data_IF_023455278165
#
_entry.id   IF_023455278165
#
_cell.length_a   1.000
_cell.length_b   1.000
_cell.length_c   1.000
_cell.angle_alpha   90.00
_cell.angle_beta   90.00
_cell.angle_gamma   90.00
#
_symmetry.space_group_name_H-M   'P 1'
#
loop_
_entity.id
_entity.type
_entity.pdbx_description
1 polymer ?
#
# COMPACT_ATOMS: atom_id res chain seq x y z
N UNK A 1 -3.06 -3.82 17.22
CA UNK A 1 -2.52 -4.66 18.28
C UNK A 1 -1.48 -3.49 19.05
N UNK A 2 -0.84 -2.52 18.53
CA UNK A 2 0.30 -1.78 18.84
C UNK A 2 -0.81 -0.77 20.17
N UNK A 3 -2.43 0.14 19.89
CA UNK A 3 -3.00 0.70 21.20
C UNK A 3 -3.19 -0.42 22.13
N UNK A 4 -3.45 -1.58 22.09
CA UNK A 4 -3.64 -2.45 23.36
C UNK A 4 -1.96 -2.60 23.92
N UNK A 5 -1.16 -2.89 23.33
CA UNK A 5 0.59 -2.54 24.04
C UNK A 5 0.23 -1.56 24.61
N UNK A 6 -0.11 -0.33 24.28
CA UNK A 6 0.13 1.06 24.86
C UNK A 6 -0.71 1.18 26.05
N UNK A 7 -2.06 0.73 25.96
CA UNK A 7 -2.79 0.47 27.24
C UNK A 7 -2.43 -0.60 28.38
N UNK A 8 -1.46 -1.58 27.85
CA UNK A 8 -1.11 -2.49 28.82
C UNK A 8 -0.35 -1.68 29.51
N UNK A 9 0.91 -1.44 28.48
CA UNK A 9 2.09 -0.54 29.61
C UNK A 9 1.73 0.87 30.27
N UNK A 10 0.57 1.17 29.93
CA UNK A 10 0.05 2.38 31.24
C UNK A 10 -0.66 1.71 32.38
N UNK A 11 -1.13 0.34 32.58
CA UNK A 11 -1.69 -0.66 33.51
C UNK A 11 -0.57 -1.41 34.19
N UNK A 12 0.34 -1.32 33.83
CA UNK A 12 1.72 -1.86 33.99
C UNK A 12 1.90 -3.29 33.89
N UNK A 13 0.81 -3.92 33.02
CA UNK A 13 0.68 -5.37 32.65
C UNK A 13 1.62 -5.98 31.36
N UNK A 14 3.19 -6.40 32.05
CA UNK A 14 4.31 -6.79 31.20
C UNK A 14 4.16 -7.63 30.53
N UNK A 15 3.72 -8.58 30.80
CA UNK A 15 2.91 -10.17 30.04
C UNK A 15 2.55 -9.51 28.72
N UNK A 16 0.96 -9.04 29.16
CA UNK A 16 0.32 -8.36 28.01
C UNK A 16 0.93 -7.88 27.22
N UNK A 17 1.58 -6.59 27.61
CA UNK A 17 2.10 -5.52 26.92
C UNK A 17 3.23 -6.24 25.63
N UNK A 18 4.29 -6.85 26.71
CA UNK A 18 5.22 -7.81 25.85
C UNK A 18 4.56 -9.08 24.72
N UNK A 19 3.29 -9.64 24.62
CA UNK A 19 2.53 -10.11 23.31
C UNK A 19 1.98 -9.35 22.37
N UNK A 20 1.12 -8.48 23.37
CA UNK A 20 1.01 -7.75 22.25
C UNK A 20 1.71 -6.49 21.54
N UNK A 21 3.15 -6.50 21.78
CA UNK A 21 4.10 -5.77 21.17
C UNK A 21 4.57 -7.24 19.83
N UNK A 22 4.72 -8.33 20.40
CA UNK A 22 5.09 -9.54 19.82
C UNK A 22 3.99 -9.63 18.45
N UNK A 23 3.27 -9.65 18.78
CA UNK A 23 1.68 -9.31 17.76
C UNK A 23 1.82 -8.61 16.77
N UNK A 24 2.16 -7.49 17.43
CA UNK A 24 2.05 -6.08 16.26
C UNK A 24 3.30 -6.66 15.37
N UNK A 25 4.54 -6.92 15.90
CA UNK A 25 5.73 -7.16 14.84
C UNK A 25 4.92 -8.11 14.07
N UNK A 26 4.56 -9.53 14.10
CA UNK A 26 3.99 -10.34 13.24
C UNK A 26 3.08 -9.68 12.08
N UNK A 27 2.98 -8.50 12.11
CA UNK A 27 1.69 -7.71 11.23
C UNK A 27 2.14 -6.97 10.01
N UNK A 28 3.34 -6.54 10.51
CA UNK A 28 4.32 -5.71 9.19
C UNK A 28 5.93 -5.13 9.89
N UNK A 29 6.59 -5.42 8.80
CA UNK A 29 8.18 -4.95 8.85
C UNK A 29 7.98 -3.84 9.58
N UNK A 30 7.60 -3.01 8.92
CA UNK A 30 7.63 -1.39 9.41
C UNK A 30 6.68 -1.19 10.78
N UNK A 31 6.26 -2.13 11.49
CA UNK A 31 5.68 -1.77 12.99
C UNK A 31 6.73 -1.31 13.42
N UNK A 32 8.22 -1.64 13.67
CA UNK A 32 9.02 -1.75 14.56
C UNK A 32 9.75 -0.63 14.68
N UNK A 33 8.79 0.51 13.56
CA UNK A 33 9.22 2.19 13.60
C UNK A 33 8.61 2.43 14.94
N UNK A 34 7.26 2.64 14.94
CA UNK A 34 7.03 3.05 15.52
C UNK A 34 6.84 2.03 17.87
N UNK A 35 7.42 0.97 17.50
CA UNK A 35 7.83 0.62 18.73
C UNK A 35 9.14 0.62 19.38
N UNK A 36 10.13 1.05 17.90
CA UNK A 36 11.51 1.77 18.11
C UNK A 36 11.30 2.92 18.77
N UNK A 37 10.87 3.94 17.90
CA UNK A 37 10.51 5.35 18.74
C UNK A 37 9.82 5.33 20.29
N UNK A 38 9.05 4.31 20.43
CA UNK A 38 8.22 4.17 22.02
C UNK A 38 9.45 3.53 22.83
N UNK A 39 10.26 2.56 22.02
CA UNK A 39 11.23 2.24 23.60
C UNK A 39 12.20 3.59 23.86
N UNK A 40 12.50 4.54 23.29
CA UNK A 40 12.70 5.17 23.24
C UNK A 40 12.04 6.39 24.80
N UNK A 41 10.50 6.45 24.37
CA UNK A 41 9.94 7.10 25.28
C UNK A 41 9.71 7.01 26.44
N UNK A 42 9.72 5.11 26.94
CA UNK A 42 9.56 4.49 28.01
C UNK A 42 12.01 4.28 28.97
N UNK A 43 12.32 4.70 27.88
CA UNK A 43 13.62 5.08 28.22
C UNK A 43 13.47 6.44 29.61
N UNK A 44 13.07 7.67 28.83
CA UNK A 44 12.65 8.88 29.25
C UNK A 44 12.00 8.62 30.74
N UNK A 45 11.08 7.74 30.79
CA UNK A 45 10.55 6.83 32.01
C UNK A 45 10.89 6.14 33.48
N UNK A 46 12.34 6.01 32.75
CA UNK A 46 13.09 5.05 33.73
C UNK A 46 12.99 3.87 33.79
N UNK A 47 12.30 3.25 32.57
CA UNK A 47 11.98 1.84 32.86
C UNK A 47 13.12 1.04 31.70
N UNK A 48 14.40 1.47 32.27
CA UNK A 48 15.52 0.89 31.13
C UNK A 48 15.68 -0.64 31.17
N UNK A 49 14.98 -1.52 31.23
CA UNK A 49 14.98 -2.74 31.07
C UNK A 49 14.19 -3.50 29.45
N UNK A 50 13.11 -3.15 30.05
CA UNK A 50 12.26 -2.54 28.68
C UNK A 50 12.31 -2.09 27.65
N UNK A 51 12.20 -0.59 28.33
CA UNK A 51 13.26 0.40 26.80
C UNK A 51 14.28 -0.73 25.78
N UNK A 52 15.64 -1.32 26.61
CA UNK A 52 16.46 -1.45 26.09
C UNK A 52 16.00 -2.82 25.21
N UNK A 53 15.30 -3.66 26.10
CA UNK A 53 14.93 -4.96 25.23
C UNK A 53 14.17 -4.17 23.82
N UNK A 54 13.12 -3.49 23.93
CA UNK A 54 12.38 -3.07 22.85
C UNK A 54 13.32 -2.50 21.77
N UNK A 55 13.83 -1.68 22.01
CA UNK A 55 14.91 -0.97 20.84
C UNK A 55 15.68 -1.85 19.99
N UNK A 56 16.63 -2.79 21.04
CA UNK A 56 17.17 -3.85 19.83
C UNK A 56 16.54 -5.10 19.31
N UNK A 57 15.31 -5.83 20.24
CA UNK A 57 14.14 -6.68 19.07
C UNK A 57 13.72 -5.65 18.19
N UNK A 58 13.19 -4.22 18.22
CA UNK A 58 12.80 -3.64 16.97
C UNK A 58 13.78 -3.44 15.54
N UNK A 59 14.91 -3.54 16.07
CA UNK A 59 16.35 -3.15 15.09
C UNK A 59 16.66 -4.64 14.76
N UNK A 60 16.61 -5.28 15.59
CA UNK A 60 16.47 -7.04 15.14
C UNK A 60 15.46 -7.37 13.39
N UNK A 61 14.16 -6.84 14.22
CA UNK A 61 12.66 -7.09 14.04
C UNK A 61 13.33 -6.21 11.92
N UNK A 62 13.44 -5.21 12.11
CA UNK A 62 13.39 -4.65 10.88
C UNK A 62 14.57 -5.70 9.85
N UNK A 63 15.80 -5.48 10.42
CA UNK A 63 16.85 -6.21 9.51
C UNK A 63 16.23 -7.66 9.35
N UNK A 64 16.07 -8.85 10.34
CA UNK A 64 15.74 -9.99 10.12
C UNK A 64 14.32 -10.11 9.17
N UNK A 65 13.64 -9.25 8.89
CA UNK A 65 12.12 -9.33 7.52
C UNK A 65 12.76 -8.48 6.76
N UNK A 66 13.11 -7.52 6.34
CA UNK A 66 13.79 -7.33 5.24
C UNK A 66 14.55 -8.17 4.56
N UNK A 67 15.70 -8.80 5.12
CA UNK A 67 16.40 -10.13 4.80
C UNK A 67 15.52 -11.15 4.20
N UNK A 68 14.68 -12.08 5.05
CA UNK A 68 14.05 -12.21 4.99
C UNK A 68 12.89 -12.44 3.68
N UNK A 69 12.47 -10.90 3.62
CA UNK A 69 11.97 -10.61 2.69
C UNK A 69 12.91 -10.48 1.43
N UNK A 70 13.63 -9.87 1.19
CA UNK A 70 15.24 -10.43 0.28
C UNK A 70 15.29 -11.46 -0.60
N UNK A 71 15.21 -12.57 0.15
CA UNK A 71 15.51 -14.06 -0.01
C UNK A 71 14.40 -14.28 -0.69
N UNK A 72 13.52 -14.10 -1.20
CA UNK A 72 12.25 -14.64 -1.89
C UNK A 72 12.76 -13.73 -3.08
N UNK A 73 12.89 -13.12 -3.47
CA UNK A 73 13.49 -11.53 -4.36
C UNK A 73 14.27 -12.97 -5.30
N UNK A 74 14.35 -13.13 -6.76
CA UNK A 74 15.54 -13.58 -7.38
C UNK A 74 17.11 -12.60 -7.43
N UNK A 75 16.59 -11.53 -7.00
CA UNK A 75 17.77 -10.54 -7.53
C UNK A 75 18.21 -10.19 -5.94
N UNK A 76 17.68 -10.76 -4.52
CA UNK A 76 18.02 -10.90 -3.23
C UNK A 76 17.59 -9.26 -2.96
N UNK A 77 16.78 -9.03 -2.98
CA UNK A 77 16.03 -7.12 -3.22
C UNK A 77 15.13 -7.17 -2.53
N UNK A 78 15.34 -6.07 -1.87
CA UNK A 78 14.05 -5.17 -0.85
C UNK A 78 13.51 -4.34 -1.60
N UNK A 79 12.40 -4.09 -2.12
CA UNK A 79 11.79 -2.77 -2.65
C UNK A 79 11.93 -1.40 -1.31
N UNK A 80 12.27 -1.97 0.19
CA UNK A 80 11.74 -0.48 0.53
C UNK A 80 12.95 0.44 0.75
N UNK A 81 14.18 -0.27 0.25
CA UNK A 81 15.28 0.60 0.12
C UNK A 81 15.25 1.37 -1.37
N UNK A 82 14.70 1.21 -2.15
CA UNK A 82 14.37 2.04 -3.42
C UNK A 82 13.32 3.10 -3.72
N UNK A 83 12.26 3.12 -2.68
CA UNK A 83 11.81 4.47 -2.62
C UNK A 83 12.43 5.92 -2.12
N UNK A 84 13.77 5.17 -1.29
CA UNK A 84 14.38 6.30 -0.60
C UNK A 84 15.83 6.57 -1.26
N UNK A 85 16.26 6.02 -2.37
CA UNK A 85 17.49 6.00 -3.24
C UNK A 85 18.01 7.03 -3.82
N UNK A 86 16.80 8.25 -4.22
CA UNK A 86 16.75 9.43 -4.64
C UNK A 86 17.36 10.39 -3.60
N UNK A 87 17.30 10.21 -2.03
CA UNK A 87 18.53 10.93 -1.08
C UNK A 87 19.45 11.26 -0.75
N UNK A 88 20.43 9.51 -2.01
CA UNK A 88 21.57 9.74 -1.92
C UNK A 88 22.28 10.59 -3.20
N UNK A 89 21.33 11.42 -3.62
CA UNK A 89 21.78 12.33 -4.79
C UNK A 89 21.19 13.69 -4.67
N UNK A 90 20.65 13.89 -3.77
CA UNK A 90 19.53 14.95 -3.80
C UNK A 90 20.59 16.07 -2.62
N UNK A 91 20.48 17.27 -3.15
CA UNK A 91 21.06 18.39 -2.15
C UNK A 91 20.16 18.18 -1.44
N UNK A 92 20.42 19.05 -0.13
CA UNK A 92 19.62 19.52 1.22
C UNK A 92 18.43 20.27 0.46
N UNK A 93 18.77 20.88 -0.08
CA UNK A 93 17.55 22.19 -0.36
C UNK A 93 16.37 21.43 -1.28
N UNK A 94 16.85 20.15 -1.59
CA UNK A 94 15.83 19.48 -2.66
C UNK A 94 14.91 18.76 -1.58
N UNK A 95 15.58 18.21 -0.40
CA UNK A 95 15.20 16.95 0.47
C UNK A 95 14.20 18.38 1.18
N UNK A 96 14.81 19.65 1.80
CA UNK A 96 13.75 20.54 2.45
C UNK A 96 12.06 20.53 1.64
N UNK A 97 12.89 20.85 0.23
CA UNK A 97 11.82 21.42 -0.76
C UNK A 97 10.60 20.16 -1.04
N UNK A 98 10.76 19.06 -1.06
CA UNK A 98 10.57 17.72 -1.09
C UNK A 98 9.31 17.23 0.10
N UNK A 99 10.25 17.99 1.52
CA UNK A 99 9.76 17.51 3.02
C UNK A 99 8.15 18.61 2.76
N UNK A 100 8.64 20.12 2.62
CA UNK A 100 7.46 20.95 2.63
C UNK A 100 6.69 20.94 1.33
N UNK A 101 6.48 19.68 0.68
CA UNK A 101 6.29 19.94 -0.82
C UNK A 101 4.18 20.01 -0.71
N UNK A 102 3.66 20.35 -1.40
CA UNK A 102 2.52 20.46 -1.37
C UNK A 102 1.62 19.30 -0.68
N UNK A 103 2.14 18.47 -1.62
CA UNK A 103 1.17 16.66 -1.37
C UNK A 103 1.70 16.28 0.25
N UNK A 104 2.81 16.44 0.71
CA UNK A 104 3.02 16.49 2.41
C UNK A 104 2.15 17.15 3.60
N UNK A 105 2.25 18.32 3.05
CA UNK A 105 1.53 19.58 3.67
C UNK A 105 0.07 18.85 3.41
N UNK A 106 -0.45 18.54 2.26
CA UNK A 106 -1.79 18.33 2.71
C UNK A 106 -2.21 16.95 3.15
N UNK A 107 -0.84 16.08 2.76
CA UNK A 107 -1.56 14.61 3.96
C UNK A 107 -1.18 14.86 5.24
N UNK A 108 -0.24 16.10 5.96
CA UNK A 108 -0.31 15.80 7.14
C UNK A 108 -1.46 16.44 7.99
N UNK A 109 -2.05 17.48 7.40
CA UNK A 109 -3.12 18.32 7.22
C UNK A 109 -4.20 17.29 7.59
N UNK A 110 -4.31 16.54 5.91
CA UNK A 110 -5.99 15.83 5.84
C UNK A 110 -5.76 14.52 7.28
N UNK A 111 -4.61 14.45 7.94
CA UNK A 111 -4.76 13.70 9.45
C UNK A 111 -4.64 13.81 10.45
N UNK A 112 -4.64 15.18 10.36
CA UNK A 112 -4.68 16.28 11.68
C UNK A 112 -5.73 17.13 11.83
N UNK A 113 -6.71 16.94 10.62
CA UNK A 113 -7.87 17.74 10.30
C UNK A 113 -9.06 17.22 11.03
N UNK A 114 -9.40 15.64 11.22
CA UNK A 114 -9.96 14.96 11.80
C UNK A 114 -10.55 15.15 13.56
N UNK A 115 -8.98 15.64 13.61
CA UNK A 115 -8.58 15.52 14.99
C UNK A 115 -8.92 17.04 15.70
N UNK A 116 -9.36 17.85 14.81
CA UNK A 116 -8.86 19.73 15.04
C UNK A 116 -7.57 20.18 15.45
N UNK A 117 -6.73 19.01 15.14
CA UNK A 117 -5.42 19.60 15.40
C UNK A 117 -5.05 19.65 16.93
N UNK A 118 -5.88 18.81 17.48
CA UNK A 118 -5.35 19.05 18.98
C UNK A 118 -4.25 17.96 18.96
N UNK A 119 -4.05 17.20 18.49
CA UNK A 119 -2.72 16.13 18.68
C UNK A 119 -1.44 16.89 19.15
N UNK A 120 -1.32 18.43 18.57
CA UNK A 120 -0.05 18.97 18.59
C UNK A 120 0.23 19.51 19.84
N UNK A 121 -0.83 19.12 20.70
CA UNK A 121 -0.84 19.56 21.85
C UNK A 121 -0.06 19.02 22.85
N UNK A 122 -0.07 17.82 22.76
CA UNK A 122 0.81 16.46 23.64
C UNK A 122 1.81 16.35 21.96
N UNK A 123 3.28 16.75 21.84
CA UNK A 123 3.83 16.84 20.79
C UNK A 123 4.59 15.33 21.35
N UNK A 124 4.75 14.79 22.81
CA UNK A 124 5.57 13.79 23.15
C UNK A 124 4.82 12.91 22.41
N UNK A 125 3.92 12.25 22.57
CA UNK A 125 2.85 11.63 21.68
C UNK A 125 3.29 11.45 20.36
N UNK A 126 3.28 12.45 20.09
CA UNK A 126 3.43 13.01 18.30
C UNK A 126 5.06 12.01 17.44
N UNK A 127 5.87 12.19 18.52
CA UNK A 127 7.09 11.01 18.67
C UNK A 127 6.87 10.18 17.90
N UNK A 128 5.53 9.54 18.39
CA UNK A 128 5.31 7.85 18.00
C UNK A 128 5.25 7.39 16.28
N UNK A 129 4.45 8.82 15.67
CA UNK A 129 4.60 8.95 14.49
C UNK A 129 6.28 9.18 13.43
N UNK A 130 6.97 9.43 13.94
CA UNK A 130 7.83 10.52 13.66
C UNK A 130 8.71 9.64 12.58
N UNK A 131 8.93 8.36 12.41
CA UNK A 131 9.61 7.27 11.71
C UNK A 131 8.60 7.03 10.90
N UNK A 132 7.37 6.42 11.04
CA UNK A 132 6.59 5.90 10.15
C UNK A 132 5.97 7.38 9.44
N UNK A 133 5.63 8.39 9.67
CA UNK A 133 5.95 9.49 8.86
C UNK A 133 6.87 10.02 8.10
N UNK A 134 8.13 9.96 8.57
CA UNK A 134 8.99 9.88 7.75
C UNK A 134 9.46 8.95 6.75
N UNK A 135 9.12 7.83 6.31
CA UNK A 135 8.97 7.01 5.79
C UNK A 135 7.84 7.33 4.33
N UNK A 136 7.15 7.61 5.05
CA UNK A 136 6.02 8.04 3.33
C UNK A 136 6.74 9.48 3.53
N UNK A 137 7.24 10.60 3.86
CA UNK A 137 7.46 12.13 3.53
C UNK A 137 8.78 12.21 2.88
N UNK A 138 9.40 11.40 3.05
CA UNK A 138 10.98 10.85 2.50
C UNK A 138 10.86 9.62 1.09
N UNK A 139 9.70 8.81 1.10
CA UNK A 139 9.99 8.54 -0.16
C UNK A 139 9.82 9.42 -1.34
N UNK A 140 10.47 8.67 -2.45
CA UNK A 140 10.70 9.36 -3.64
C UNK A 140 9.27 9.93 -4.43
N UNK A 141 7.67 9.01 -4.21
CA UNK A 141 6.65 9.19 -4.65
C UNK A 141 6.19 10.87 -3.78
N UNK A 142 6.71 10.82 -2.28
CA UNK A 142 6.33 11.13 -1.44
C UNK A 142 4.73 11.27 -0.67
N UNK A 143 4.13 12.03 0.03
CA UNK A 143 2.70 11.77 0.40
C UNK A 143 1.58 12.17 -0.27
N UNK A 144 0.53 12.66 0.29
CA UNK A 144 -0.86 13.19 -0.58
C UNK A 144 -1.92 12.23 -0.29
N UNK A 145 -2.86 12.82 -1.81
CA UNK A 145 -4.17 11.99 -1.53
C UNK A 145 -4.23 10.38 -1.62
N UNK A 146 -3.16 9.91 -1.84
CA UNK A 146 -3.18 8.16 -2.73
C UNK A 146 -2.77 7.47 -1.33
N UNK A 147 -2.39 8.33 -0.21
CA UNK A 147 -1.80 7.93 1.08
C UNK A 147 -2.84 7.89 2.10
N UNK A 148 -4.70 8.31 1.36
CA UNK A 148 -5.66 8.47 2.50
C UNK A 148 -6.54 7.63 1.63
N UNK A 149 -6.14 7.13 0.03
CA UNK A 149 -6.88 5.99 -0.16
C UNK A 149 -6.31 4.36 0.01
N UNK A 150 -5.10 4.37 0.43
CA UNK A 150 -4.51 3.09 0.64
C UNK A 150 -4.24 2.82 2.42
N UNK A 151 -4.09 1.73 2.86
CA UNK A 151 -3.47 1.87 4.11
C UNK A 151 -2.12 1.87 5.17
N UNK A 152 -1.70 2.84 4.31
CA UNK A 152 -0.66 3.43 4.83
C UNK A 152 -0.68 4.14 6.19
N UNK A 153 -1.50 4.94 6.13
CA UNK A 153 -2.11 6.02 7.17
C UNK A 153 -2.05 5.01 8.74
N UNK A 154 -2.34 3.36 8.69
CA UNK A 154 -2.54 2.88 9.99
C UNK A 154 -1.35 2.24 10.70
N UNK A 155 -0.08 3.07 10.10
CA UNK A 155 1.01 3.22 11.03
C UNK A 155 1.41 4.20 12.30
N UNK A 156 1.04 5.16 11.49
CA UNK A 156 1.16 6.17 12.34
C UNK A 156 -0.23 6.72 13.11
N UNK A 157 -1.52 7.03 12.49
CA UNK A 157 -3.18 6.96 13.43
C UNK A 157 -2.98 6.43 14.74
N UNK A 158 -2.10 5.45 15.51
CA UNK A 158 -1.93 5.32 17.06
C UNK A 158 -1.12 6.14 17.75
N UNK A 159 -0.22 6.94 16.72
CA UNK A 159 0.07 7.94 17.27
C UNK A 159 -0.37 9.64 17.75
N UNK A 160 -1.56 9.88 16.44
CA UNK A 160 -2.52 10.49 16.26
C UNK A 160 -3.56 10.75 17.75
N UNK A 161 -4.12 9.47 17.71
CA UNK A 161 -4.91 8.97 18.76
C UNK A 161 -4.51 8.96 20.28
N UNK A 162 -3.48 8.98 20.40
CA UNK A 162 -2.32 8.82 21.81
C UNK A 162 -2.30 10.22 21.98
N UNK A 163 -1.99 11.34 21.12
CA UNK A 163 -1.58 12.32 21.10
C UNK A 163 -3.16 12.96 21.17
N UNK A 164 -4.06 13.02 20.47
CA UNK A 164 -5.06 13.08 20.96
C UNK A 164 -5.87 13.04 21.73
N UNK A 165 -5.94 11.91 22.93
CA UNK A 165 -6.37 11.84 23.86
C UNK A 165 -5.46 12.70 24.93
N UNK A 166 -4.38 12.63 24.85
CA UNK A 166 -3.77 13.59 26.22
C UNK A 166 -4.02 14.99 26.00
N UNK A 167 -4.17 15.32 24.53
CA UNK A 167 -4.43 17.02 24.23
C UNK A 167 -5.50 17.09 24.53
N UNK A 168 -6.69 16.77 24.52
CA UNK A 168 -8.42 16.69 24.81
C UNK A 168 -8.64 17.36 25.92
N UNK A 169 -8.24 17.16 26.85
CA UNK A 169 -8.63 17.55 28.59
C UNK A 169 -8.18 18.99 28.43
N UNK A 170 -6.98 19.56 27.75
CA UNK A 170 -6.52 20.78 28.11
C UNK A 170 -7.39 21.64 26.69
N UNK A 171 -7.53 21.13 25.35
CA UNK A 171 -8.34 22.20 24.46
C UNK A 171 -9.61 22.09 24.85
N UNK A 172 -10.48 21.00 26.01
CA UNK A 172 -11.67 20.94 26.37
C UNK A 172 -12.15 22.37 27.36
N UNK A 173 -11.32 22.47 28.43
CA UNK A 173 -10.92 23.12 29.38
C UNK A 173 -10.64 24.78 28.62
N UNK A 174 -9.81 25.02 27.76
CA UNK A 174 -9.70 26.37 26.67
C UNK A 174 -11.33 26.33 26.58
N UNK A 175 -11.57 25.36 25.36
CA UNK A 175 -12.99 25.72 24.84
C UNK A 175 -13.85 26.24 26.39
N UNK A 176 -14.02 25.40 26.96
CA UNK A 176 -15.04 25.72 28.38
C UNK A 176 -14.82 27.37 29.45
N UNK A 177 -13.63 28.01 29.28
CA UNK A 177 -13.09 28.71 29.88
C UNK A 177 -13.07 30.20 28.92
N UNK A 178 -12.96 30.02 27.13
CA UNK A 178 -12.57 30.78 26.53
C UNK A 178 -14.12 31.29 26.05
N UNK A 179 -14.39 29.77 25.90
CA UNK A 179 -15.47 30.26 24.70
C UNK A 179 -17.16 29.92 25.15
N UNK A 180 -17.14 29.22 26.82
CA UNK A 180 -17.96 29.19 27.73
C UNK A 180 -19.15 28.23 27.32
N UNK A 181 -18.69 27.45 26.83
CA UNK A 181 -19.44 26.27 26.53
C UNK A 181 -19.16 25.05 26.03
N UNK A 182 -19.62 24.01 27.10
CA UNK A 182 -19.14 22.60 27.14
C UNK A 182 -19.19 21.56 26.23
N UNK A 183 -19.78 21.99 25.10
CA UNK A 183 -19.93 20.74 24.52
C UNK A 183 -19.92 21.33 22.65
N UNK A 184 -19.26 22.89 22.43
CA UNK A 184 -18.40 23.26 21.29
C UNK A 184 -17.66 22.35 20.55
N UNK A 185 -16.56 22.03 21.67
CA UNK A 185 -15.39 21.44 21.09
C UNK A 185 -15.72 19.68 20.37
N UNK A 186 -16.76 18.94 20.88
CA UNK A 186 -17.83 18.05 20.80
C UNK A 186 -17.96 18.42 19.22
N UNK A 187 -18.95 19.29 19.19
CA UNK A 187 -19.90 19.53 18.63
C UNK A 187 -19.14 19.92 17.08
N UNK A 188 -17.57 20.93 17.21
CA UNK A 188 -16.83 20.92 16.20
C UNK A 188 -16.41 19.73 15.57
N UNK A 189 -15.90 18.82 16.68
CA UNK A 189 -15.33 17.39 16.08
C UNK A 189 -16.24 16.83 15.34
N UNK A 190 -17.47 16.50 15.72
CA UNK A 190 -18.59 15.90 14.89
C UNK A 190 -19.04 16.47 13.65
N UNK A 191 -19.05 17.55 13.45
CA UNK A 191 -19.21 18.85 12.21
C UNK A 191 -17.60 18.25 11.16
N UNK A 192 -17.06 18.60 11.56
CA UNK A 192 -15.61 17.97 11.03
C UNK A 192 -15.42 16.90 10.23
N UNK A 193 -15.63 15.72 11.02
CA UNK A 193 -15.68 14.53 10.78
C UNK A 193 -16.68 13.99 9.99
N UNK A 194 -18.01 14.83 9.60
CA UNK A 194 -19.42 14.66 8.96
C UNK A 194 -18.98 14.92 7.73
N UNK A 195 -18.81 16.12 7.52
CA UNK A 195 -17.79 16.80 6.31
C UNK A 195 -16.83 16.21 5.87
N UNK A 196 -15.55 15.54 6.59
CA UNK A 196 -14.98 14.77 5.84
C UNK A 196 -15.08 13.41 5.48
N UNK A 197 -16.38 12.65 5.83
CA UNK A 197 -17.36 11.88 5.02
C UNK A 197 -17.12 12.27 3.31
N UNK A 198 -17.24 13.75 2.86
CA UNK A 198 -17.49 13.25 1.47
C UNK A 198 -16.04 13.03 0.96
N UNK A 199 -14.95 13.86 1.27
CA UNK A 199 -13.76 13.20 0.34
C UNK A 199 -13.11 12.20 1.25
N UNK A 200 -13.50 11.58 2.30
CA UNK A 200 -12.59 10.27 3.14
C UNK A 200 -13.58 9.41 3.19
N UNK A 201 -15.01 9.08 3.66
CA UNK A 201 -15.63 8.64 3.70
C UNK A 201 -16.81 7.52 3.06
N UNK A 202 -17.62 7.29 3.16
CA UNK A 202 -18.55 6.39 2.71
C UNK A 202 -19.59 6.87 1.18
N UNK A 203 -19.15 8.33 1.36
CA UNK A 203 -19.85 9.19 0.47
C UNK A 203 -18.82 9.30 -0.59
N UNK A 204 -17.88 9.23 -0.62
CA UNK A 204 -17.42 9.57 -1.19
C UNK A 204 -17.48 8.18 -2.71
N UNK A 205 -17.59 7.38 -2.54
CA UNK A 205 -18.01 6.57 -3.87
C UNK A 205 -19.03 6.91 -4.76
N UNK A 206 -19.79 7.39 -4.20
CA UNK A 206 -21.40 8.16 -4.89
C UNK A 206 -21.01 8.87 -5.83
N UNK A 207 -19.76 10.23 -5.73
CA UNK A 207 -19.74 11.36 -5.90
C UNK A 207 -18.31 11.02 -7.17
N UNK A 208 -17.30 10.31 -7.17
CA UNK A 208 -16.45 9.56 -7.84
C UNK A 208 -16.38 8.00 -8.29
N UNK A 209 -17.12 8.01 -9.49
CA UNK A 209 -17.54 6.25 -9.80
C UNK A 209 -15.83 5.54 -10.19
N UNK A 210 -15.58 5.24 -9.53
CA UNK A 210 -14.17 4.43 -9.71
C UNK A 210 -14.30 3.83 -11.35
N UNK A 211 -13.51 4.11 -11.95
CA UNK A 211 -13.40 3.45 -13.31
C UNK A 211 -13.58 1.80 -13.30
N UNK A 212 -14.35 1.05 -14.05
CA UNK A 212 -14.27 -0.21 -13.58
C UNK A 212 -14.68 -1.09 -12.26
N UNK A 213 -15.89 -1.21 -12.03
CA UNK A 213 -16.57 -1.70 -11.11
C UNK A 213 -17.33 -2.47 -12.29
N UNK A 214 -16.68 -4.20 -12.30
CA UNK A 214 -17.40 -4.87 -13.20
C UNK A 214 -18.90 -5.08 -12.40
N UNK A 215 -20.05 -5.15 -12.73
CA UNK A 215 -21.08 -5.76 -12.23
C UNK A 215 -20.93 -7.36 -11.60
N UNK A 216 -22.17 -7.22 -10.57
CA UNK A 216 -22.40 -8.34 -10.11
C UNK A 216 -22.30 -9.82 -11.12
N UNK A 217 -23.20 -9.61 -12.14
CA UNK A 217 -22.99 -10.41 -13.56
C UNK A 217 -21.87 -10.71 -13.89
N UNK A 218 -21.12 -9.51 -14.50
CA UNK A 218 -20.16 -9.30 -14.96
C UNK A 218 -18.77 -10.13 -14.29
N UNK A 219 -18.88 -10.13 -13.14
CA UNK A 219 -17.72 -10.76 -12.02
C UNK A 219 -18.32 -12.51 -11.75
N UNK A 220 -19.30 -12.48 -12.10
CA UNK A 220 -20.17 -13.92 -12.15
C UNK A 220 -19.34 -15.02 -13.45
N UNK A 221 -19.91 -14.13 -14.36
CA UNK A 221 -19.22 -14.56 -16.04
C UNK A 221 -17.63 -14.85 -15.43
N UNK A 222 -16.65 -13.38 -15.18
CA UNK A 222 -15.23 -13.98 -15.24
C UNK A 222 -15.23 -15.19 -13.96
N UNK A 223 -15.76 -15.19 -13.14
CA UNK A 223 -15.45 -15.90 -12.48
C UNK A 223 -15.92 -17.53 -12.39
N UNK A 224 -16.59 -17.68 -13.40
CA UNK A 224 -16.81 -18.87 -14.23
C UNK A 224 -16.12 -19.39 -15.34
N UNK A 225 -15.54 -18.00 -16.11
CA UNK A 225 -14.06 -18.10 -16.93
C UNK A 225 -13.01 -18.50 -16.59
N UNK A 226 -12.34 -18.03 -15.34
CA UNK A 226 -11.30 -18.07 -14.87
C UNK A 226 -11.95 -19.37 -13.76
N UNK A 227 -12.64 -20.32 -13.05
CA UNK A 227 -13.21 -21.36 -12.54
C UNK A 227 -12.52 -22.68 -13.73
N UNK A 228 -13.23 -22.17 -15.25
CA UNK A 228 -12.76 -23.28 -16.00
C UNK A 228 -11.59 -23.29 -16.58
N UNK A 229 -10.53 -22.35 -16.23
CA UNK A 229 -9.60 -22.58 -16.50
C UNK A 229 -8.47 -23.45 -15.23
N UNK A 230 -9.02 -23.06 -13.98
CA UNK A 230 -8.75 -23.78 -13.13
C UNK A 230 -8.74 -25.17 -12.48
N UNK A 231 -10.26 -25.57 -13.01
CA UNK A 231 -10.43 -26.54 -12.56
C UNK A 231 -9.85 -27.71 -13.72
N UNK A 232 -9.37 -27.01 -14.83
CA UNK A 232 -9.46 -28.27 -16.49
C UNK A 232 -7.66 -28.60 -15.96
N UNK A 233 -7.02 -27.62 -15.91
CA UNK A 233 -5.27 -28.32 -15.39
C UNK A 233 -5.15 -27.29 -14.47
N UNK A 234 -4.58 -27.80 -13.04
CA UNK A 234 -4.21 -27.42 -12.20
C UNK A 234 -2.52 -26.87 -11.93
N UNK A 235 -1.90 -27.25 -13.03
CA UNK A 235 -0.60 -27.77 -13.19
C UNK A 235 -0.29 -26.58 -14.73
N UNK A 236 -0.78 -26.41 -15.22
CA UNK A 236 -0.86 -25.39 -16.55
C UNK A 236 -0.49 -24.01 -16.16
N UNK A 237 0.81 -23.12 -16.72
CA UNK A 237 1.61 -21.92 -16.47
C UNK A 237 0.68 -21.21 -16.95
N UNK A 238 0.13 -20.16 -16.09
CA UNK A 238 -0.68 -18.48 -16.73
C UNK A 238 0.21 -17.72 -16.49
N UNK A 239 -0.38 -16.87 -17.60
CA UNK A 239 0.29 -15.31 -17.36
C UNK A 239 -1.30 -14.29 -17.29
N UNK A 240 -1.43 -13.75 -16.16
CA UNK A 240 -2.07 -13.24 -15.60
C UNK A 240 -2.31 -11.27 -15.53
N UNK A 241 -3.12 -10.64 -15.77
CA UNK A 241 -3.22 -9.45 -15.27
C UNK A 241 -3.89 -9.40 -13.85
N UNK A 242 -2.85 -8.34 -13.25
CA UNK A 242 -2.84 -8.04 -12.11
C UNK A 242 -3.87 -7.93 -11.36
N UNK A 243 -5.28 -7.45 -11.56
CA UNK A 243 -6.66 -7.70 -10.76
C UNK A 243 -6.46 -9.34 -10.75
N UNK A 244 -6.40 -10.31 -11.15
CA UNK A 244 -6.98 -11.56 -11.86
C UNK A 244 -6.26 -12.24 -10.67
N UNK A 245 -4.64 -12.13 -10.51
CA UNK A 245 -3.67 -13.00 -9.90
C UNK A 245 -3.80 -13.48 -8.22
N UNK A 246 -4.44 -12.73 -7.97
CA UNK A 246 -4.97 -13.13 -6.76
C UNK A 246 -6.16 -14.40 -6.39
N UNK A 247 -6.94 -13.93 -7.79
CA UNK A 247 -7.92 -15.54 -8.40
C UNK A 247 -7.18 -16.29 -8.72
N UNK A 248 -5.70 -16.77 -9.11
CA UNK A 248 -5.01 -17.70 -9.15
C UNK A 248 -4.20 -17.92 -8.45
N UNK A 249 -4.29 -17.14 -7.32
CA UNK A 249 -2.41 -17.55 -6.14
C UNK A 249 -2.55 -19.17 -6.12
N UNK A 250 -3.69 -19.76 -6.15
CA UNK A 250 -2.91 -21.17 -5.31
C UNK A 250 -2.03 -22.08 -6.60
N UNK A 251 -2.05 -21.92 -7.92
CA UNK A 251 -1.12 -21.96 -8.62
C UNK A 251 0.25 -22.26 -8.60
N UNK A 252 0.82 -22.88 -8.63
CA UNK A 252 2.26 -22.91 -8.42
C UNK A 252 2.96 -22.16 -9.61
N UNK A 253 2.61 -22.29 -10.73
CA UNK A 253 2.79 -21.58 -12.49
C UNK A 253 1.96 -20.22 -12.57
N UNK A 254 2.69 -19.28 -11.91
CA UNK A 254 1.33 -18.31 -12.24
C UNK A 254 2.60 -17.06 -12.40
N UNK A 255 2.53 -15.94 -13.47
CA UNK A 255 3.38 -15.35 -13.96
C UNK A 255 2.33 -13.57 -13.94
N UNK A 256 3.11 -12.38 -13.58
CA UNK A 256 2.50 -11.16 -13.59
C UNK A 256 2.68 -10.87 -14.88
N UNK A 257 1.64 -10.08 -15.77
CA UNK A 257 1.36 -9.34 -17.35
C UNK A 257 2.66 -8.26 -16.93
N UNK A 258 2.34 -7.59 -16.18
CA UNK A 258 2.88 -6.16 -16.46
C UNK A 258 4.34 -6.42 -16.12
N UNK A 259 5.00 -7.51 -15.17
CA UNK A 259 6.54 -7.70 -15.12
C UNK A 259 6.78 -7.98 -16.77
N UNK A 260 6.08 -8.48 -17.43
CA UNK A 260 6.19 -10.12 -18.66
C UNK A 260 6.50 -8.45 -19.85
N UNK A 261 5.29 -7.90 -19.83
CA UNK A 261 5.10 -6.63 -20.50
C UNK A 261 6.36 -5.67 -20.95
N UNK A 262 6.55 -5.46 -18.98
CA UNK A 262 8.37 -4.60 -18.95
C UNK A 262 9.53 -5.29 -19.48
N UNK A 263 9.20 -6.70 -19.76
CA UNK A 263 10.38 -7.92 -19.81
C UNK A 263 11.71 -7.41 -17.98
N UNK A 264 11.07 -6.66 -17.16
CA UNK A 264 12.04 -6.47 -16.12
C UNK A 264 11.00 -6.73 -15.08
N UNK A 265 12.10 -7.32 -13.37
CA UNK A 265 11.19 -7.23 -12.76
C UNK A 265 10.74 -6.09 -11.82
N UNK A 266 10.65 -5.84 -10.93
CA UNK A 266 10.07 -4.72 -9.96
C UNK A 266 11.85 -3.54 -10.66
N UNK A 267 11.10 -2.81 -10.47
CA UNK A 267 11.93 -1.60 -10.10
C UNK A 267 13.13 -2.05 -11.35
N UNK A 268 13.32 -2.74 -12.22
CA UNK A 268 14.49 -3.21 -12.88
C UNK A 268 15.55 -3.84 -12.88
N UNK A 269 15.32 -4.57 -11.66
CA UNK A 269 16.56 -5.60 -10.81
C UNK A 269 16.85 -6.55 -11.27
N UNK A 270 16.12 -6.66 -12.45
CA UNK A 270 16.48 -8.31 -13.15
C UNK A 270 15.76 -8.11 -14.56
N UNK A 271 15.74 -9.32 -15.14
CA UNK A 271 15.04 -10.04 -16.54
C UNK A 271 13.69 -10.36 -15.92
N UNK A 272 12.49 -10.38 -16.75
CA UNK A 272 11.60 -11.09 -15.84
C UNK A 272 11.25 -12.20 -17.18
N UNK A 273 12.19 -13.48 -16.59
CA UNK A 273 12.23 -14.54 -17.27
C UNK A 273 11.20 -15.29 -17.08
N UNK A 274 10.37 -15.99 -18.42
CA UNK A 274 8.98 -17.41 -17.90
C UNK A 274 10.09 -18.29 -17.71
N UNK A 275 10.10 -19.16 -16.57
CA UNK A 275 10.33 -20.41 -16.49
C UNK A 275 10.04 -21.53 -17.79
N UNK A 276 8.94 -21.48 -18.10
CA UNK A 276 7.88 -21.79 -18.89
C UNK A 276 7.03 -21.19 -19.60
N UNK A 277 6.79 -21.68 -21.11
CA UNK A 277 6.04 -20.38 -21.79
C UNK A 277 4.55 -21.05 -21.15
N UNK A 278 3.72 -20.31 -21.25
CA UNK A 278 2.40 -20.12 -20.59
C UNK A 278 1.10 -20.95 -21.37
N UNK A 279 1.00 -21.78 -20.69
CA UNK A 279 -0.80 -22.39 -21.39
C UNK A 279 -1.96 -21.19 -21.73
N UNK A 280 -1.94 -20.58 -20.83
CA UNK A 280 -3.30 -19.45 -21.13
C UNK A 280 -2.71 -18.54 -20.84
N UNK A 281 -2.88 -17.33 -21.30
CA UNK A 281 -2.82 -16.02 -20.77
C UNK A 281 -4.42 -15.40 -20.37
N UNK A 282 -4.40 -14.25 -19.73
CA UNK A 282 -5.32 -13.84 -19.40
C UNK A 282 -5.23 -12.33 -19.04
N UNK A 283 -5.71 -11.72 -19.88
CA UNK A 283 -5.47 -10.05 -20.29
C UNK A 283 -7.12 -9.26 -20.14
N UNK A 284 -6.81 -8.41 -19.12
CA UNK A 284 -7.97 -7.29 -18.85
C UNK A 284 -7.33 -6.22 -19.53
N UNK A 285 -8.37 -5.59 -20.65
CA UNK A 285 -7.98 -4.94 -21.52
C UNK A 285 -7.86 -3.53 -20.54
N UNK A 286 -8.61 -3.32 -19.32
CA UNK A 286 -8.14 -2.22 -18.57
C UNK A 286 -6.46 -1.77 -18.33
N UNK A 287 -6.01 -2.84 -18.02
CA UNK A 287 -4.52 -3.65 -18.13
C UNK A 287 -3.28 -2.75 -18.40
N UNK A 288 -3.53 -2.53 -20.03
CA UNK A 288 -2.88 -1.97 -20.93
C UNK A 288 -3.47 -0.33 -21.11
N UNK A 289 -4.53 0.23 -20.49
CA UNK A 289 -4.79 1.62 -20.75
C UNK A 289 -4.19 2.06 -19.11
N UNK A 290 -3.78 1.01 -17.68
CA UNK A 290 -3.29 1.49 -17.06
C UNK A 290 -1.76 1.56 -16.64
N UNK A 291 -1.56 0.67 -17.81
CA UNK A 291 0.48 0.57 -18.58
C UNK A 291 0.70 1.61 -19.06
N UNK A 292 -0.17 2.53 -20.18
CA UNK A 292 -0.25 3.55 -20.82
C UNK A 292 -0.51 4.69 -19.93
N UNK A 293 -1.12 4.79 -18.99
CA UNK A 293 -1.38 5.88 -17.95
C UNK A 293 0.01 6.12 -16.58
N UNK A 294 -0.03 5.01 -16.44
CA UNK A 294 1.01 4.40 -15.16
C UNK A 294 2.26 4.27 -15.09
N UNK A 295 2.63 2.72 -16.20
CA UNK A 295 3.76 2.30 -16.72
C UNK A 295 4.90 3.25 -17.41
N UNK A 296 4.22 3.97 -18.52
CA UNK A 296 4.93 5.11 -19.84
C UNK A 296 5.12 5.92 -18.74
N UNK A 297 4.57 6.31 -17.93
CA UNK A 297 4.89 7.52 -16.91
C UNK A 297 6.19 7.30 -15.77
N UNK A 298 6.38 6.38 -15.72
CA UNK A 298 7.29 5.67 -14.14
C UNK A 298 8.64 5.97 -14.71
N UNK A 299 9.37 6.63 -13.60
CA UNK A 299 10.79 6.89 -13.73
C UNK A 299 11.34 5.42 -13.84
N UNK A 300 10.90 4.78 -13.65
CA UNK A 300 11.96 3.49 -13.46
C UNK A 300 11.31 2.36 -14.62
N UNK A 301 9.68 1.99 -14.83
CA UNK A 301 9.34 1.22 -15.56
C UNK A 301 9.04 2.19 -17.64
N UNK A 302 9.55 2.97 -17.36
CA UNK A 302 9.12 4.44 -19.01
C UNK A 302 9.39 3.54 -19.99
N UNK A 303 10.93 3.62 -19.83
CA UNK A 303 12.07 2.97 -20.10
C UNK A 303 11.70 1.48 -21.31
N UNK A 304 10.97 0.86 -20.51
CA UNK A 304 11.02 -0.18 -20.84
C UNK A 304 8.88 -0.61 -21.69
N UNK A 305 8.24 0.65 -22.07
CA UNK A 305 7.20 0.41 -22.40
C UNK A 305 7.15 0.19 -23.48
N UNK A 306 7.76 1.21 -24.15
CA UNK A 306 7.21 0.40 -25.74
C UNK A 306 7.82 -0.77 -26.23
N UNK A 307 9.14 -1.89 -26.01
CA UNK A 307 9.44 -2.30 -26.49
C UNK A 307 8.14 -4.09 -25.63
N UNK A 308 7.33 -3.45 -24.34
CA UNK A 308 6.40 -4.31 -23.68
C UNK A 308 5.07 -4.47 -25.12
N UNK A 309 4.88 -3.61 -25.83
CA UNK A 309 3.46 -3.84 -26.91
C UNK A 309 3.78 -4.81 -27.77
N UNK A 310 5.30 -4.93 -28.41
CA UNK A 310 5.85 -5.47 -29.55
C UNK A 310 5.81 -7.20 -28.58
N UNK A 311 6.40 -7.21 -27.43
CA UNK A 311 6.72 -8.27 -26.77
C UNK A 311 5.17 -9.25 -26.45
N UNK A 312 4.66 -8.50 -26.35
CA UNK A 312 2.97 -8.94 -25.92
C UNK A 312 2.11 -9.57 -26.83
N UNK A 313 2.46 -8.75 -28.19
CA UNK A 313 2.27 -8.90 -29.51
C UNK A 313 2.34 -10.31 -30.16
N UNK A 314 4.43 -10.47 -30.04
CA UNK A 314 4.84 -11.45 -30.03
C UNK A 314 4.62 -12.69 -29.70
N UNK A 315 4.19 -12.57 -27.85
CA UNK A 315 3.73 -13.48 -27.27
C UNK A 315 2.27 -14.39 -28.12
N UNK A 316 1.13 -13.14 -28.13
CA UNK A 316 -0.16 -13.79 -28.71
C UNK A 316 -0.30 -14.53 -29.85
N UNK A 317 0.98 -14.61 -30.65
CA UNK A 317 0.61 -15.22 -31.82
C UNK A 317 0.59 -16.50 -32.06
N UNK A 318 1.43 -16.98 -30.75
CA UNK A 318 1.15 -18.43 -31.06
C UNK A 318 -0.71 -19.08 -30.15
N UNK A 319 -1.55 -17.85 -29.78
CA UNK A 319 -2.60 -18.17 -28.62
C UNK A 319 -3.69 -17.38 -29.90
N UNK A 320 -5.16 -18.46 -29.36
CA UNK A 320 -6.69 -18.20 -29.64
C UNK A 320 -7.02 -17.81 -28.78
N UNK A 321 -8.15 -16.81 -28.73
CA UNK A 321 -9.25 -16.25 -27.96
C UNK A 321 -10.08 -17.67 -27.74
N UNK A 322 -10.23 -17.94 -26.34
CA UNK A 322 -10.99 -18.92 -26.02
C UNK A 322 -12.31 -18.15 -25.46
N UNK A 323 -12.47 -17.43 -24.97
CA UNK A 323 -13.44 -16.56 -24.46
C UNK A 323 -12.88 -15.42 -24.13
N UNK A 324 -14.01 -14.47 -23.91
CA UNK A 324 -13.84 -12.86 -23.63
C UNK A 324 -15.10 -12.26 -23.44
N UNK A 325 -14.89 -11.74 -21.86
CA UNK A 325 -15.53 -11.68 -21.14
C UNK A 325 -15.54 -10.41 -20.03
N UNK A 326 -16.40 -9.30 -20.22
CA UNK A 326 -16.37 -7.44 -19.39
C UNK A 326 -14.70 -7.42 -19.58
N UNK A 327 -14.34 -7.32 -20.86
CA UNK A 327 -13.16 -7.08 -21.10
C UNK A 327 -12.06 -7.46 -21.08
N UNK A 328 -12.11 -9.01 -20.39
CA UNK A 328 -11.73 -9.80 -20.04
C UNK A 328 -10.99 -11.04 -21.49
N UNK A 329 -10.39 -11.00 -21.76
CA UNK A 329 -10.01 -11.84 -22.71
C UNK A 329 -8.75 -13.70 -21.84
N UNK A 330 -9.80 -14.29 -22.32
CA UNK A 330 -9.01 -15.72 -22.03
C UNK A 330 -8.30 -16.09 -23.60
N UNK A 331 -7.27 -16.54 -23.66
CA UNK A 331 -6.38 -17.05 -24.95
C UNK A 331 -5.57 -18.76 -23.99
N UNK A 332 -5.34 -19.46 -25.10
CA UNK A 332 -4.99 -20.63 -24.97
C UNK A 332 -3.78 -20.85 -25.95
N UNK A 333 -2.58 -21.12 -25.95
CA UNK A 333 -1.45 -21.23 -26.35
C UNK A 333 -1.88 -22.79 -27.49
N UNK A 334 -2.01 -22.82 -28.77
CA UNK A 334 -2.30 -23.31 -29.93
C UNK A 334 -3.64 -23.92 -30.45
N UNK A 335 -4.55 -23.03 -29.32
CA UNK A 335 -6.17 -22.88 -29.99
C UNK A 335 -6.62 -22.03 -31.26
N UNK A 336 -7.32 -22.73 -32.22
CA UNK A 336 -7.64 -22.18 -33.37
C UNK A 336 -8.86 -21.47 -32.90
N UNK A 337 -8.80 -20.02 -32.86
CA UNK A 337 -9.58 -18.66 -32.67
C UNK A 337 -11.00 -18.97 -33.83
N UNK A 338 -11.67 -18.74 -33.48
CA UNK A 338 -13.03 -18.08 -34.16
C UNK A 338 -13.32 -16.56 -34.23
N UNK A 339 -12.21 -16.50 -32.69
CA UNK A 339 -12.36 -14.51 -32.62
C UNK A 339 -11.04 -14.26 -32.79
N UNK A 340 -11.18 -13.45 -34.39
CA UNK A 340 -10.18 -12.56 -34.41
C UNK A 340 -9.62 -11.95 -33.51
N UNK A 341 -8.14 -12.00 -33.69
CA UNK A 341 -7.60 -10.92 -32.51
C UNK A 341 -7.85 -9.58 -32.72
N UNK A 342 -7.98 -9.15 -33.60
CA UNK A 342 -8.70 -7.45 -33.99
C UNK A 342 -9.75 -7.21 -33.74
N UNK A 343 -10.53 -8.11 -33.51
CA UNK A 343 -11.50 -7.90 -33.26
C UNK A 343 -11.70 -7.81 -31.87
N UNK A 344 -10.52 -7.42 -30.53
CA UNK A 344 -10.91 -7.45 -29.77
C UNK A 344 -10.47 -5.91 -29.14
N UNK A 345 -10.22 -5.49 -30.12
CA UNK A 345 -9.93 -3.75 -29.97
C UNK A 345 -8.92 -3.64 -28.86
N UNK A 346 -7.89 -4.18 -28.82
CA UNK A 346 -6.67 -3.82 -28.06
C UNK A 346 -5.79 -2.65 -28.62
N UNK A 347 -5.88 -1.67 -27.84
CA UNK A 347 -5.53 -0.37 -28.11
C UNK A 347 -4.18 -0.52 -27.61
N UNK A 348 -3.45 -0.95 -28.39
CA UNK A 348 -1.62 -1.49 -28.31
C UNK A 348 -0.86 -0.26 -27.96
#
# INVERSE_FOLDING_TARGET
MFLMAFYFYLKNKILLFSIFIFLSLLIREDVAFIILIFSLIILFNKKYKIAVILFFTSIAWIIIANKIIASFSSSNFSPFLYYYSWLGSAGSSAIAAHILSYKNLEMITGFLLPFLFIPLLKPQWLLLALIPLAEIILSAAGGGAQIFMMHYGALFLPALVIAFIGGFHRANQFVEDKLKSKYLLLICLMVINIFLWVDFGVFKKEIYPNRSKWSNTQQDNINEMLKSVVTQDKTASILASYRLLANLSSRENIYALHYYFLGVQQFAQGQYILNKKPAYVILDKNDLLDFKENLKNSKWAGQYYENGQERLKELLQDYGVVDFQADVALFKRGYKSEIQLNKLNLDW
#
